data_IF_011715224326
#
_entry.id   IF_011715224326
#
_cell.length_a   1.000
_cell.length_b   1.000
_cell.length_c   1.000
_cell.angle_alpha   90.00
_cell.angle_beta   90.00
_cell.angle_gamma   90.00
#
_symmetry.space_group_name_H-M   'P 1'
#
loop_
_entity.id
_entity.type
_entity.pdbx_description
1 polymer ?
#
# COMPACT_ATOMS: atom_id res chain seq x y z
N UNK A 1 -22.33 -4.03 -5.07
CA UNK A 1 -22.27 -4.96 -4.55
C UNK A 1 -21.47 -5.23 -3.44
N UNK A 2 -21.43 -5.87 -2.22
CA UNK A 2 -20.07 -6.04 -1.47
C UNK A 2 -19.78 -7.70 -1.73
N UNK A 3 -18.73 -7.73 -2.24
CA UNK A 3 -17.70 -8.94 -2.49
C UNK A 3 -17.19 -9.36 -1.34
N UNK A 4 -17.00 -10.47 -1.63
CA UNK A 4 -16.40 -11.35 -0.37
C UNK A 4 -14.92 -11.54 -0.16
N UNK A 5 -14.25 -11.67 1.25
CA UNK A 5 -12.67 -11.82 1.37
C UNK A 5 -11.76 -12.50 -0.35
N UNK A 6 -12.41 -13.54 -0.40
CA UNK A 6 -11.64 -14.19 -1.75
C UNK A 6 -11.54 -13.90 -2.93
N UNK A 7 -12.77 -12.92 -3.17
CA UNK A 7 -12.62 -12.86 -4.59
C UNK A 7 -11.68 -11.16 -3.93
N UNK A 8 -11.74 -10.33 -3.49
CA UNK A 8 -10.90 -9.56 -3.40
C UNK A 8 -9.04 -9.83 -3.45
N UNK A 9 -8.94 -10.78 -3.06
CA UNK A 9 -7.50 -11.70 -2.85
C UNK A 9 -7.37 -12.39 -4.53
N UNK A 10 -8.57 -12.95 -5.07
CA UNK A 10 -8.28 -13.41 -6.42
C UNK A 10 -8.42 -12.15 -7.53
N UNK A 11 -9.04 -11.09 -7.34
CA UNK A 11 -8.77 -10.31 -8.20
C UNK A 11 -7.35 -9.30 -7.74
N UNK A 12 -6.39 -9.41 -6.64
CA UNK A 12 -5.09 -8.99 -6.46
C UNK A 12 -4.27 -9.87 -6.52
N UNK A 13 -4.04 -11.21 -5.96
CA UNK A 13 -2.86 -11.83 -6.35
C UNK A 13 -3.07 -12.89 -7.47
N UNK A 14 -4.59 -12.76 -8.12
CA UNK A 14 -4.57 -14.10 -9.28
C UNK A 14 -4.69 -13.43 -11.20
N UNK A 15 -5.77 -12.31 -10.61
CA UNK A 15 -6.01 -11.99 -12.13
C UNK A 15 -4.95 -10.85 -12.35
N UNK A 16 -4.33 -9.93 -11.26
CA UNK A 16 -3.23 -9.45 -11.66
C UNK A 16 -1.85 -9.56 -11.75
N UNK A 17 -1.32 -8.62 -12.82
CA UNK A 17 -0.09 -9.32 -12.55
C UNK A 17 0.86 -8.37 -11.41
N UNK A 18 1.88 -8.55 -11.16
CA UNK A 18 2.72 -7.76 -9.82
C UNK A 18 3.30 -6.64 -10.85
N UNK A 19 3.12 -6.40 -12.01
CA UNK A 19 3.43 -4.85 -13.04
C UNK A 19 1.75 -3.81 -12.55
N UNK A 20 0.67 -4.82 -12.55
CA UNK A 20 -0.26 -4.00 -12.22
C UNK A 20 -0.54 -3.33 -10.87
N UNK A 21 -0.04 -3.95 -10.29
CA UNK A 21 -0.35 -3.07 -8.89
C UNK A 21 0.72 -1.86 -8.03
N UNK A 22 1.31 -1.09 -9.18
CA UNK A 22 2.03 0.14 -8.69
C UNK A 22 1.83 0.84 -10.29
N UNK A 23 0.88 0.38 -11.23
CA UNK A 23 0.80 1.38 -12.46
C UNK A 23 -0.05 2.25 -12.34
N UNK A 24 0.40 3.29 -12.82
CA UNK A 24 -0.69 4.26 -13.00
C UNK A 24 -1.52 3.63 -14.44
N UNK A 25 -2.83 4.00 -14.34
CA UNK A 25 -3.58 3.21 -15.20
C UNK A 25 -5.47 3.67 -14.76
N UNK A 26 -5.92 5.03 -15.57
CA UNK A 26 -7.02 4.84 -15.09
C UNK A 26 -8.18 4.28 -15.51
N UNK A 27 -7.92 2.91 -16.79
CA UNK A 27 -8.27 1.81 -16.88
C UNK A 27 -8.40 0.82 -15.75
N UNK A 28 -7.27 0.67 -14.76
CA UNK A 28 -7.15 -0.70 -14.00
C UNK A 28 -7.69 0.57 -12.53
N UNK A 29 -7.65 1.76 -12.33
CA UNK A 29 -8.00 2.17 -11.16
C UNK A 29 -9.69 2.82 -11.24
N UNK A 30 -10.52 2.53 -12.30
CA UNK A 30 -11.82 2.48 -12.89
C UNK A 30 -12.57 1.04 -12.88
N UNK A 31 -11.65 -0.13 -12.98
CA UNK A 31 -12.24 -1.35 -12.83
C UNK A 31 -12.39 -1.34 -11.17
N UNK A 32 -11.18 -1.25 -10.55
CA UNK A 32 -11.49 -1.44 -8.95
C UNK A 32 -12.45 -0.34 -8.42
N UNK A 33 -12.83 0.41 -8.51
CA UNK A 33 -13.77 1.25 -8.27
C UNK A 33 -15.19 0.94 -9.24
N UNK A 34 -15.26 0.49 -9.89
CA UNK A 34 -16.38 -0.40 -10.15
C UNK A 34 -16.63 -1.56 -9.72
N UNK A 35 -15.95 -2.26 -9.38
CA UNK A 35 -15.91 -3.89 -8.57
C UNK A 35 -15.82 -3.13 -6.75
N UNK A 36 -15.21 -2.62 -6.47
CA UNK A 36 -14.66 -2.76 -5.20
C UNK A 36 -15.64 -1.76 -4.31
N UNK A 37 -16.00 -0.07 -4.95
CA UNK A 37 -16.11 0.94 -4.14
C UNK A 37 -17.20 0.30 -3.51
N UNK A 38 -17.94 0.03 -3.18
CA UNK A 38 -19.25 -0.87 -1.95
C UNK A 38 -19.12 -1.25 -1.36
N UNK A 39 -17.52 -2.57 -0.86
CA UNK A 39 -16.72 -2.93 -0.24
C UNK A 39 -16.31 -2.23 0.72
N UNK A 40 -15.18 -0.97 0.07
CA UNK A 40 -14.62 -0.32 1.06
C UNK A 40 -15.38 0.54 1.80
N UNK A 41 -16.69 1.90 1.51
CA UNK A 41 -17.75 2.00 1.88
C UNK A 41 -18.13 1.21 3.54
N UNK A 42 -18.12 -0.29 3.22
CA UNK A 42 -18.85 -1.45 3.85
C UNK A 42 -17.51 -1.47 5.07
N UNK A 43 -16.58 -1.77 4.99
CA UNK A 43 -15.63 -1.77 5.35
C UNK A 43 -15.47 -0.57 6.22
N UNK A 44 -15.14 0.78 5.84
CA UNK A 44 -15.26 2.10 6.58
C UNK A 44 -16.28 1.60 7.49
N UNK A 45 -17.52 1.47 7.21
CA UNK A 45 -18.84 1.22 8.12
C UNK A 45 -18.88 0.28 9.08
N UNK A 46 -17.74 -0.45 9.10
CA UNK A 46 -17.31 -2.03 9.84
C UNK A 46 -18.53 -2.92 9.56
N UNK A 47 -19.17 -2.96 8.42
CA UNK A 47 -20.11 -3.60 8.12
C UNK A 47 -19.52 -5.14 8.18
N UNK A 48 -18.24 -5.61 7.37
CA UNK A 48 -17.47 -6.24 6.93
C UNK A 48 -16.78 -7.17 8.12
N UNK A 49 -16.77 -6.32 9.86
CA UNK A 49 -16.74 -7.34 11.01
C UNK A 49 -15.99 -8.83 11.28
N UNK A 50 -17.06 -9.91 10.45
CA UNK A 50 -16.84 -10.56 10.55
C UNK A 50 -15.40 -11.34 9.39
N UNK A 51 -15.23 -10.67 8.54
CA UNK A 51 -14.13 -11.13 8.07
C UNK A 51 -12.68 -11.06 8.81
N UNK A 52 -12.66 -10.55 10.17
CA UNK A 52 -11.23 -10.48 10.76
C UNK A 52 -11.58 -11.41 11.22
N UNK A 53 -12.43 -12.24 11.31
CA UNK A 53 -12.21 -13.76 11.82
C UNK A 53 -11.03 -14.98 10.94
N UNK A 54 -10.89 -14.39 10.23
CA UNK A 54 -9.37 -15.39 9.66
C UNK A 54 -8.59 -13.91 9.18
N UNK A 55 -7.07 -14.94 9.00
CA UNK A 55 -6.11 -13.95 8.90
C UNK A 55 -6.27 -13.52 7.34
N UNK A 56 -6.95 -14.06 6.40
CA UNK A 56 -7.05 -14.25 4.98
C UNK A 56 -8.31 -12.89 4.97
N UNK A 57 -9.40 -13.14 5.30
CA UNK A 57 -10.08 -11.88 5.90
C UNK A 57 -9.86 -10.41 5.92
N UNK A 58 -8.68 -10.15 7.16
CA UNK A 58 -8.09 -9.13 7.56
C UNK A 58 -6.99 -8.36 5.92
N UNK A 59 -6.53 -9.67 5.71
CA UNK A 59 -5.45 -9.32 4.55
C UNK A 59 -6.89 -8.44 3.49
N UNK A 60 -7.69 -9.27 3.29
CA UNK A 60 -8.51 -8.60 1.61
C UNK A 60 -9.27 -6.82 2.58
N UNK A 61 -9.39 -7.08 3.74
CA UNK A 61 -10.07 -5.57 4.51
C UNK A 61 -8.53 -4.57 4.06
N UNK A 62 -7.24 -4.41 4.56
CA UNK A 62 -6.22 -4.16 4.38
C UNK A 62 -6.00 -4.10 3.15
N UNK A 63 -5.53 -4.68 1.50
CA UNK A 63 -5.68 -4.53 0.73
C UNK A 63 -6.94 -3.56 -0.24
N UNK A 64 -8.23 -3.67 0.50
CA UNK A 64 -8.95 -2.63 -0.05
C UNK A 64 -8.61 -1.05 0.51
N UNK A 65 -8.44 -1.12 2.02
CA UNK A 65 -8.26 0.08 2.79
C UNK A 65 -6.74 0.92 1.90
N UNK A 66 -5.94 -0.08 1.58
CA UNK A 66 -4.63 0.39 1.71
C UNK A 66 -4.54 0.83 0.04
N UNK A 67 -4.68 -0.04 -0.22
CA UNK A 67 -4.47 -0.35 -2.01
C UNK A 67 -5.24 0.36 -2.98
N UNK A 68 -6.33 -0.43 -2.74
CA UNK A 68 -7.88 0.16 -3.96
C UNK A 68 -8.16 1.62 -3.50
N UNK A 69 -7.87 1.51 -2.38
CA UNK A 69 -8.26 3.49 -2.11
C UNK A 69 -7.52 4.25 -2.71
N UNK A 70 -6.24 4.12 -2.94
CA UNK A 70 -5.85 4.87 -3.76
C UNK A 70 -5.82 5.01 -4.85
N UNK A 71 -6.20 3.48 -5.69
CA UNK A 71 -6.65 3.26 -6.93
C UNK A 71 -7.81 4.33 -7.20
N UNK A 72 -9.49 4.01 -6.19
CA UNK A 72 -10.64 4.07 -6.79
C UNK A 72 -10.40 5.94 -6.59
N UNK A 73 -9.71 6.42 -5.54
CA UNK A 73 -9.78 7.59 -5.50
C UNK A 73 -8.21 8.62 -5.44
N UNK A 74 -7.71 8.26 -6.42
CA UNK A 74 -6.43 8.77 -6.87
C UNK A 74 -6.57 10.34 -7.12
N UNK A 75 -6.09 11.34 -6.94
CA UNK A 75 -5.52 13.01 -6.39
C UNK A 75 -6.86 13.42 -6.23
N UNK A 76 -7.38 12.38 -4.71
CA UNK A 76 -8.89 13.15 -3.99
C UNK A 76 -7.97 12.31 -2.40
N UNK A 77 -8.41 13.43 -1.44
CA UNK A 77 -8.72 12.99 -0.07
C UNK A 77 -8.91 12.19 0.63
N UNK A 78 -9.82 11.25 -0.24
CA UNK A 78 -10.34 9.75 0.75
C UNK A 78 -9.13 8.70 0.07
N UNK A 79 -7.91 8.70 -0.97
CA UNK A 79 -6.56 7.94 -1.05
C UNK A 79 -6.33 7.86 0.16
N UNK A 80 -6.09 8.25 1.26
CA UNK A 80 -6.06 8.12 2.58
C UNK A 80 -6.51 8.25 3.70
N UNK A 81 -7.66 8.67 3.49
CA UNK A 81 -8.72 8.66 4.83
C UNK A 81 -8.90 7.28 5.60
N UNK A 82 -8.72 6.10 5.00
CA UNK A 82 -8.87 4.78 5.52
C UNK A 82 -7.23 4.55 6.01
N UNK A 83 -5.94 5.55 5.85
CA UNK A 83 -4.67 4.88 6.17
C UNK A 83 -4.36 4.47 7.97
N UNK A 84 -5.16 5.33 8.63
CA UNK A 84 -4.99 4.91 10.16
C UNK A 84 -6.06 3.40 10.31
N UNK A 85 -7.01 3.18 10.14
CA UNK A 85 -7.76 2.10 9.98
C UNK A 85 -7.01 0.59 8.92
N UNK A 86 -6.12 1.15 8.30
CA UNK A 86 -5.46 -0.02 7.43
C UNK A 86 -3.99 -0.48 8.29
N UNK A 87 -3.45 0.71 9.27
CA UNK A 87 -2.42 0.25 10.52
C UNK A 87 -2.92 -0.30 11.24
N UNK A 88 -4.25 -0.33 12.16
CA UNK A 88 -4.82 -0.69 13.21
C UNK A 88 -5.11 -2.31 12.81
N UNK A 89 -5.77 -2.43 11.57
CA UNK A 89 -6.00 -3.99 10.95
C UNK A 89 -5.13 -4.83 10.54
N UNK A 90 -3.58 -4.21 9.69
CA UNK A 90 -2.56 -4.57 9.62
C UNK A 90 -1.77 -5.06 11.03
N UNK A 91 -2.15 -4.24 12.15
CA UNK A 91 -0.98 -4.55 13.61
C UNK A 91 -2.11 -5.91 14.09
N UNK A 92 -3.49 -5.98 13.71
CA UNK A 92 -4.04 -6.94 14.40
C UNK A 92 -3.80 -8.33 13.32
N UNK A 93 -3.29 -8.31 12.19
CA UNK A 93 -2.91 -9.24 11.07
C UNK A 93 -1.64 -9.84 11.90
N UNK A 94 -0.69 -8.82 12.39
CA UNK A 94 0.28 -9.99 12.23
C UNK A 94 0.36 -10.91 13.43
N UNK A 95 -0.57 -11.06 14.33
CA UNK A 95 -0.94 -12.74 15.24
C UNK A 95 -1.15 -14.08 14.37
N UNK A 96 -1.42 -13.38 12.66
CA UNK A 96 -1.82 -14.89 12.34
C UNK A 96 -0.51 -14.52 10.93
N UNK A 97 0.82 -13.86 11.43
CA UNK A 97 1.60 -14.13 10.40
C UNK A 97 1.74 -15.25 9.57
N UNK A 98 2.56 -15.76 10.37
CA UNK A 98 2.50 -17.44 9.81
C UNK A 98 1.70 -17.86 8.84
N UNK A 99 0.44 -17.57 8.58
CA UNK A 99 -0.31 -18.44 7.62
C UNK A 99 -0.54 -17.46 6.78
N UNK A 100 0.29 -16.59 6.43
CA UNK A 100 0.52 -15.39 4.88
C UNK A 100 1.30 -16.38 4.42
N UNK A 101 1.59 -16.13 2.88
CA UNK A 101 2.26 -15.98 2.15
C UNK A 101 3.69 -14.97 2.37
N UNK A 102 4.79 -14.86 1.86
CA UNK A 102 5.60 -13.75 1.70
C UNK A 102 5.47 -13.03 0.83
N UNK A 103 4.21 -12.96 -0.40
CA UNK A 103 3.51 -12.01 -1.15
C UNK A 103 2.55 -11.43 -0.58
N UNK A 104 1.98 -12.20 0.48
CA UNK A 104 0.73 -11.43 1.41
C UNK A 104 1.41 -10.52 2.43
N UNK A 105 2.10 -10.92 3.61
CA UNK A 105 2.93 -10.29 3.82
C UNK A 105 3.57 -9.12 3.93
N UNK A 106 3.76 -8.82 2.71
CA UNK A 106 4.36 -7.89 1.52
C UNK A 106 2.95 -6.58 1.58
N UNK A 107 1.80 -6.96 1.62
CA UNK A 107 0.89 -6.63 1.96
C UNK A 107 0.54 -5.81 3.18
N UNK A 108 0.17 -7.02 4.00
CA UNK A 108 0.09 -6.63 5.62
C UNK A 108 1.22 -5.93 5.93
N UNK A 109 2.22 -5.58 5.77
CA UNK A 109 2.98 -4.30 6.21
C UNK A 109 3.18 -3.11 5.52
N UNK A 110 2.67 -3.04 4.60
CA UNK A 110 2.57 -2.19 3.60
C UNK A 110 1.42 -0.65 4.35
N UNK A 111 0.49 -0.79 4.87
CA UNK A 111 0.17 0.18 6.13
C UNK A 111 1.02 1.35 6.79
N UNK A 112 1.97 0.17 7.56
CA UNK A 112 3.17 0.81 8.20
C UNK A 112 3.84 2.02 7.38
N UNK A 113 4.12 1.47 6.47
CA UNK A 113 5.04 2.61 5.50
C UNK A 113 4.34 3.12 4.70
N UNK A 114 2.94 3.34 4.77
CA UNK A 114 2.31 4.69 4.67
C UNK A 114 1.73 5.15 5.61
N UNK A 115 2.53 5.56 6.59
CA UNK A 115 2.32 6.24 8.24
C UNK A 115 2.50 7.42 8.15
N UNK A 116 2.25 8.54 8.26
CA UNK A 116 3.29 10.10 8.42
C UNK A 116 3.52 9.99 10.03
N UNK A 117 3.79 9.01 10.24
CA UNK A 117 4.41 8.56 11.72
C UNK A 117 5.66 8.19 12.32
N UNK A 118 6.77 8.64 12.69
CA UNK A 118 8.24 8.17 12.15
C UNK A 118 8.29 6.49 13.84
N UNK A 119 6.75 7.22 14.99
CA UNK A 119 7.05 6.00 15.91
C UNK A 119 6.68 4.65 15.29
N UNK A 120 6.04 4.84 14.31
CA UNK A 120 5.49 3.81 13.58
C UNK A 120 6.27 3.01 12.75
N UNK A 121 7.07 3.70 12.10
CA UNK A 121 8.07 3.40 11.16
C UNK A 121 8.91 2.24 11.99
N UNK A 122 9.48 3.40 13.10
CA UNK A 122 10.42 2.47 14.10
C UNK A 122 10.13 0.96 14.97
N UNK A 123 8.54 1.48 14.93
CA UNK A 123 7.85 0.23 15.45
C UNK A 123 7.96 -1.04 14.61
N UNK A 124 7.24 -0.86 12.61
CA UNK A 124 7.54 -1.56 12.10
C UNK A 124 8.34 -2.16 11.05
N UNK A 125 9.96 -1.60 11.51
CA UNK A 125 10.82 -1.86 10.37
C UNK A 125 11.16 -3.34 10.59
N UNK A 126 10.99 -4.01 12.15
CA UNK A 126 10.91 -5.51 12.28
C UNK A 126 10.22 -6.04 11.36
N UNK A 127 9.07 -6.14 10.98
CA UNK A 127 8.25 -7.27 10.31
C UNK A 127 8.86 -7.22 8.65
N UNK A 128 9.78 -6.27 8.01
CA UNK A 128 10.21 -5.99 7.15
C UNK A 128 11.43 -6.95 6.80
N UNK A 129 12.27 -7.12 8.28
CA UNK A 129 13.54 -8.36 8.45
C UNK A 129 12.88 -9.85 7.89
N UNK A 130 12.11 -10.17 6.92
CA UNK A 130 12.15 -11.27 6.72
C UNK A 130 12.61 -11.87 4.84
N UNK A 131 12.93 -13.27 5.20
CA UNK A 131 13.51 -13.11 4.25
C UNK A 131 12.24 -13.10 2.47
N UNK A 132 13.06 -12.36 1.61
CA UNK A 132 11.96 -12.42 0.83
C UNK A 132 11.45 -11.12 0.32
N UNK A 133 11.48 -9.86 2.00
CA UNK A 133 10.89 -8.69 1.71
C UNK A 133 11.82 -7.89 1.96
N UNK A 134 13.17 -7.98 1.42
CA UNK A 134 14.46 -6.99 1.21
C UNK A 134 13.82 -5.87 0.76
N UNK A 135 13.48 -5.90 -0.54
CA UNK A 135 13.01 -5.05 -1.49
C UNK A 135 11.91 -4.18 -0.79
N UNK A 136 10.43 -4.61 -0.42
CA UNK A 136 9.69 -3.84 0.81
C UNK A 136 10.63 -2.91 2.06
N UNK A 137 11.63 -3.86 2.84
CA UNK A 137 12.48 -3.11 3.93
C UNK A 137 13.38 -1.97 2.80
N UNK A 138 13.54 -2.08 1.97
CA UNK A 138 14.47 -1.02 1.03
C UNK A 138 13.59 0.33 1.22
N UNK A 139 12.50 0.28 0.48
CA UNK A 139 11.37 0.97 0.21
C UNK A 139 10.71 1.79 2.05
N UNK A 140 10.84 0.88 2.73
CA UNK A 140 9.95 0.87 4.00
C UNK A 140 11.11 1.98 4.96
N UNK A 141 12.34 1.96 4.44
CA UNK A 141 13.81 2.44 5.30
C UNK A 141 14.00 3.95 4.71
N UNK A 142 13.65 3.78 2.77
CA UNK A 142 13.10 5.13 2.03
C UNK A 142 12.01 6.35 2.89
N UNK A 143 10.89 5.56 2.59
CA UNK A 143 9.86 6.01 3.42
C UNK A 143 9.70 7.02 4.50
N UNK A 144 10.40 5.47 5.67
CA UNK A 144 11.06 6.16 6.98
C UNK A 144 11.63 7.61 7.04
N UNK A 145 13.27 7.70 6.13
CA UNK A 145 13.74 8.82 5.91
C UNK A 145 12.93 10.22 5.42
N UNK A 146 11.93 10.06 4.48
CA UNK A 146 10.93 11.18 4.47
C UNK A 146 10.26 11.83 5.97
N UNK A 147 9.77 10.67 6.42
CA UNK A 147 9.04 10.95 7.65
C UNK A 147 10.03 11.85 8.66
N UNK A 148 11.23 11.05 9.20
CA UNK A 148 12.09 11.75 10.12
C UNK A 148 12.48 13.39 9.53
N UNK A 149 12.44 13.64 7.97
CA UNK A 149 12.88 14.26 8.00
C UNK A 149 11.78 16.21 7.67
N UNK A 150 10.88 15.42 7.24
CA UNK A 150 9.57 16.51 7.02
C UNK A 150 7.97 16.41 8.30
N UNK A 151 8.40 14.89 8.67
CA UNK A 151 7.00 14.44 9.73
C UNK A 151 6.08 14.24 8.76
N UNK A 152 6.49 14.26 7.99
CA UNK A 152 4.77 13.98 6.83
C UNK A 152 5.36 13.76 5.31
N UNK A 153 4.54 13.07 4.25
CA UNK A 153 4.94 12.98 2.81
C UNK A 153 4.36 14.14 2.12
N UNK A 154 5.87 14.78 1.45
CA UNK A 154 5.30 16.14 0.99
C UNK A 154 4.57 15.94 -0.39
N UNK A 155 4.44 14.77 -1.06
CA UNK A 155 3.52 14.44 -2.19
C UNK A 155 2.04 14.17 -2.04
N UNK A 156 1.62 14.01 -1.09
CA UNK A 156 0.48 14.32 -0.23
C UNK A 156 -0.14 15.76 -0.23
N UNK A 157 0.72 16.84 0.19
CA UNK A 157 0.41 18.13 0.57
C UNK A 157 -0.60 19.09 -0.54
N UNK A 158 -0.40 18.50 -1.56
CA UNK A 158 -1.81 19.28 -2.64
C UNK A 158 -2.56 18.63 -2.49
N UNK A 159 -2.64 17.30 -2.38
CA UNK A 159 -4.31 16.50 -2.70
C UNK A 159 -4.98 16.77 -1.03
N UNK A 160 -3.68 16.51 -0.32
CA UNK A 160 -4.54 16.97 1.25
C UNK A 160 -4.60 18.41 1.97
N UNK A 161 -4.48 19.22 0.31
CA UNK A 161 -4.02 20.91 1.36
C UNK A 161 -3.78 21.64 1.94
N UNK A 162 -2.71 21.07 2.11
CA UNK A 162 -1.31 21.20 2.86
C UNK A 162 -0.29 22.16 2.32
N UNK A 163 0.04 23.07 2.87
CA UNK A 163 0.96 24.04 1.91
C UNK A 163 2.53 23.77 2.19
N UNK A 164 3.33 23.29 1.20
CA UNK A 164 4.48 22.67 1.35
C UNK A 164 4.96 24.15 1.43
N UNK A 165 6.40 23.01 1.97
CA UNK A 165 8.12 24.48 2.36
C UNK A 165 8.84 24.62 1.49
N UNK A 166 9.50 25.47 1.06
CA UNK A 166 10.52 25.42 0.35
C UNK A 166 11.62 24.59 0.28
N UNK A 167 11.88 23.61 1.13
CA UNK A 167 12.50 22.19 1.47
C UNK A 167 11.60 21.11 0.54
N UNK A 168 10.79 20.76 1.28
CA UNK A 168 9.58 20.01 0.40
C UNK A 168 9.71 20.34 -1.08
N UNK A 169 9.44 21.44 -1.44
CA UNK A 169 9.21 21.72 -2.34
C UNK A 169 10.19 21.64 -3.86
N UNK A 170 11.44 21.78 -3.09
CA UNK A 170 12.74 21.67 -3.35
C UNK A 170 12.88 19.52 -3.50
N UNK A 171 12.64 19.24 -2.20
CA UNK A 171 12.79 17.36 -2.58
C UNK A 171 11.89 16.87 -3.62
N UNK A 172 10.64 17.49 -3.70
CA UNK A 172 9.39 17.38 -4.88
C UNK A 172 10.02 17.21 -6.34
N UNK A 173 10.80 18.49 -6.54
CA UNK A 173 11.51 19.05 -7.72
C UNK A 173 12.82 18.00 -8.33
N UNK A 174 13.15 16.90 -7.40
CA UNK A 174 14.41 16.08 -6.97
C UNK A 174 14.12 15.06 -7.40
N UNK A 175 12.43 14.37 -6.67
CA UNK A 175 12.29 12.94 -6.72
C UNK A 175 10.87 13.41 -7.36
N UNK A 176 10.61 13.81 -8.98
CA UNK A 176 9.45 13.45 -9.14
C UNK A 176 9.16 12.42 -9.54
N UNK A 177 7.89 12.19 -8.96
CA UNK A 177 6.97 10.87 -9.27
C UNK A 177 7.75 9.55 -7.72
N UNK A 178 8.20 9.81 -6.86
CA UNK A 178 8.60 9.08 -5.72
C UNK A 178 8.00 7.66 -5.75
N UNK A 179 8.79 7.16 -6.40
CA UNK A 179 8.99 5.88 -6.41
C UNK A 179 8.60 5.03 -7.74
N UNK A 180 8.29 5.57 -8.58
CA UNK A 180 7.53 5.36 -9.98
C UNK A 180 9.04 5.07 -10.99
N UNK A 181 10.04 6.13 -10.66
CA UNK A 181 11.08 5.78 -11.37
C UNK A 181 12.42 4.72 -11.36
N UNK A 182 12.22 4.39 -9.88
CA UNK A 182 13.07 2.98 -9.61
C UNK A 182 12.19 1.81 -9.93
N UNK A 183 10.70 1.74 -9.95
CA UNK A 183 10.20 0.49 -10.18
C UNK A 183 10.51 0.17 -11.93
N UNK A 184 10.74 1.28 -13.03
CA UNK A 184 11.04 0.71 -14.04
C UNK A 184 12.40 0.49 -14.41
N UNK A 185 13.81 0.77 -13.70
CA UNK A 185 14.66 0.82 -13.59
C UNK A 185 15.48 -0.86 -13.24
N UNK A 186 14.39 -1.11 -11.97
CA UNK A 186 14.29 -2.59 -11.17
C UNK A 186 13.64 -3.75 -12.14
N UNK A 187 12.54 -3.55 -13.30
CA UNK A 187 11.76 -4.24 -13.30
C UNK A 187 13.05 -4.60 -14.86
N UNK A 188 13.60 -4.00 -15.54
CA UNK A 188 14.51 -4.03 -16.66
C UNK A 188 15.54 -5.29 -15.73
N UNK A 189 16.09 -5.30 -14.54
CA UNK A 189 17.25 -6.20 -14.31
C UNK A 189 16.71 -7.55 -13.94
N UNK A 190 15.30 -7.66 -13.43
CA UNK A 190 14.75 -9.28 -12.85
C UNK A 190 14.33 -10.12 -14.23
N UNK A 191 14.00 -8.82 -15.37
CA UNK A 191 13.50 -9.80 -17.09
C UNK A 191 15.00 -10.17 -17.67
N UNK A 192 16.14 -9.62 -17.79
CA UNK A 192 17.40 -9.78 -18.05
C UNK A 192 17.80 -11.17 -17.05
N UNK A 193 17.50 -11.52 -15.91
CA UNK A 193 18.22 -12.96 -15.17
C UNK A 193 17.80 -13.95 -16.14
N UNK A 194 15.88 -13.92 -16.33
CA UNK A 194 15.56 -15.25 -16.67
C UNK A 194 16.31 -15.81 -17.97
N UNK A 195 16.68 -14.67 -18.99
CA UNK A 195 16.92 -14.93 -20.04
C UNK A 195 18.76 -15.77 -20.33
N UNK A 196 19.20 -15.67 -18.47
CA UNK A 196 20.56 -16.41 -18.76
C UNK A 196 20.74 -17.98 -18.16
N UNK A 197 19.47 -18.80 -18.62
CA UNK A 197 19.60 -20.71 -18.34
C UNK A 197 19.25 -21.08 -19.34
#
# INVERSE_FOLDING_TARGET
>A
MIVTPQEVLDFWFVECEPADWFKKSEEFDNEIRTRFLETYEAIVAGETTEWRRSAKGRLAEIIVLDQFSRNMFRDDTRAFASDALAVELAKEALSDWDEFSIQERSFVVMPFMHSESLAMHDWAVKWFDEPGLERRKKYELMHREIIERFGRYPHRNHVLGRTSTPEEEAFLQEHPGFYQKESKRLFFYCTNQKRRV
#
